data_IF_143368734893
#
_entry.id   IF_143368734893
#
_cell.length_a   1.000
_cell.length_b   1.000
_cell.length_c   1.000
_cell.angle_alpha   90.00
_cell.angle_beta   90.00
_cell.angle_gamma   90.00
#
_symmetry.space_group_name_H-M   'P 1'
#
loop_
_entity.id
_entity.type
_entity.pdbx_description
1 polymer ?
#
# COMPACT_ATOMS: atom_id res chain seq x y z
N UNK A 1 32.83 50.79 45.81
CA UNK A 1 34.38 50.46 45.81
C UNK A 1 34.45 49.36 44.91
N UNK A 2 35.99 49.25 44.46
CA UNK A 2 36.13 47.96 43.15
C UNK A 2 35.47 46.62 43.51
N UNK A 3 35.74 46.18 44.88
CA UNK A 3 35.79 44.76 45.45
C UNK A 3 34.18 44.27 45.03
N UNK A 4 33.25 45.82 45.69
CA UNK A 4 31.63 45.74 45.63
C UNK A 4 31.42 45.46 43.78
N UNK A 5 31.82 46.04 43.16
CA UNK A 5 31.76 46.11 41.92
C UNK A 5 31.94 44.26 40.95
N UNK A 6 33.49 44.38 41.82
CA UNK A 6 34.00 42.63 40.94
C UNK A 6 32.71 41.92 41.51
N UNK A 7 32.24 41.96 42.86
CA UNK A 7 31.64 40.97 42.63
C UNK A 7 30.38 40.83 42.64
N UNK A 8 29.47 42.36 42.23
CA UNK A 8 28.67 42.67 41.21
C UNK A 8 28.48 41.78 40.06
N UNK A 9 29.83 41.95 39.28
CA UNK A 9 29.94 41.44 38.04
C UNK A 9 30.10 40.23 38.12
N UNK A 10 30.52 39.61 39.17
CA UNK A 10 30.78 37.90 39.31
C UNK A 10 29.42 37.31 39.30
N UNK A 11 28.41 37.96 39.72
CA UNK A 11 27.21 37.34 40.10
C UNK A 11 26.58 37.28 38.86
N UNK A 12 26.72 38.63 38.22
CA UNK A 12 26.09 38.82 36.90
C UNK A 12 26.60 38.05 35.62
N UNK A 13 27.81 37.54 35.86
CA UNK A 13 28.33 36.68 35.24
C UNK A 13 27.93 35.19 35.49
N UNK A 14 27.66 34.96 36.82
CA UNK A 14 27.10 33.29 37.37
C UNK A 14 25.81 33.53 36.57
N UNK A 15 24.91 34.42 36.78
CA UNK A 15 23.84 34.44 37.03
C UNK A 15 22.87 34.36 34.95
N UNK A 16 23.90 35.02 33.86
CA UNK A 16 24.27 34.77 32.66
C UNK A 16 24.44 33.00 32.29
N UNK A 17 25.29 32.74 32.67
CA UNK A 17 25.53 31.37 32.60
C UNK A 17 24.66 30.58 33.07
N UNK A 18 24.07 30.65 33.89
CA UNK A 18 23.27 29.43 34.55
C UNK A 18 21.93 30.11 33.60
N UNK A 19 21.39 31.00 33.21
CA UNK A 19 20.33 31.53 32.38
C UNK A 19 20.64 30.85 31.12
N UNK A 20 21.93 30.96 30.52
CA UNK A 20 22.29 30.09 29.34
C UNK A 20 22.40 29.09 29.63
N UNK A 21 22.71 28.24 30.48
CA UNK A 21 22.24 26.74 30.59
C UNK A 21 20.66 26.33 30.09
N UNK A 22 19.74 27.04 31.37
CA UNK A 22 18.58 27.21 31.31
C UNK A 22 17.83 27.48 29.93
N UNK A 23 18.20 28.07 28.69
CA UNK A 23 17.64 28.36 27.84
C UNK A 23 18.42 27.27 26.63
N UNK A 24 19.43 26.61 26.72
CA UNK A 24 19.63 25.92 26.10
C UNK A 24 19.29 24.73 26.00
N UNK A 25 18.99 24.28 27.31
CA UNK A 25 18.29 23.02 28.08
C UNK A 25 16.99 23.13 27.30
N UNK A 26 16.26 23.82 27.34
CA UNK A 26 14.74 24.28 26.91
C UNK A 26 14.51 24.61 25.38
N UNK A 27 15.95 24.49 24.87
CA UNK A 27 16.10 24.71 23.14
C UNK A 27 15.96 23.23 22.66
N UNK A 28 17.15 22.30 23.52
CA UNK A 28 16.72 20.97 23.25
C UNK A 28 15.95 19.87 23.18
N UNK A 29 14.96 20.47 24.71
CA UNK A 29 13.30 20.15 24.87
C UNK A 29 12.56 20.24 23.79
N UNK A 30 12.37 21.21 23.23
CA UNK A 30 11.88 21.97 22.10
C UNK A 30 12.45 21.36 20.50
N UNK A 31 13.28 21.44 20.42
CA UNK A 31 13.77 20.60 18.76
C UNK A 31 13.40 19.15 19.27
N UNK A 32 13.41 18.39 20.66
CA UNK A 32 13.11 16.84 20.83
C UNK A 32 11.40 17.00 20.48
N UNK A 33 10.53 17.48 21.04
CA UNK A 33 9.41 17.88 20.89
C UNK A 33 8.55 18.25 19.31
N UNK A 34 9.93 19.24 18.58
CA UNK A 34 9.63 18.98 17.47
C UNK A 34 9.99 17.73 16.61
N UNK A 35 10.58 17.21 16.65
CA UNK A 35 11.17 16.16 15.81
C UNK A 35 10.18 15.16 16.25
N UNK A 36 9.89 14.61 16.93
CA UNK A 36 8.37 13.65 17.75
C UNK A 36 6.96 14.22 16.94
N UNK A 37 6.66 15.00 16.69
CA UNK A 37 5.69 15.79 16.46
C UNK A 37 5.81 15.37 14.54
N UNK A 38 6.58 15.86 14.34
CA UNK A 38 7.35 15.77 12.82
C UNK A 38 7.28 13.83 12.85
N UNK A 39 7.69 12.99 13.64
CA UNK A 39 7.78 11.44 13.28
C UNK A 39 6.42 11.17 13.30
N UNK A 40 5.31 11.49 14.46
CA UNK A 40 3.84 11.16 14.79
C UNK A 40 2.92 11.54 13.16
N UNK A 41 3.17 13.05 13.09
CA UNK A 41 2.67 13.06 11.22
C UNK A 41 2.86 12.46 9.91
N UNK A 42 4.30 12.18 10.05
CA UNK A 42 4.83 11.26 9.17
C UNK A 42 4.35 9.81 8.95
N UNK A 43 4.08 9.57 10.11
CA UNK A 43 3.36 7.94 10.50
C UNK A 43 1.65 8.39 10.36
N UNK A 44 1.21 9.10 10.51
CA UNK A 44 0.03 9.23 10.19
C UNK A 44 -0.71 9.67 8.67
N UNK A 45 0.55 10.18 7.70
CA UNK A 45 0.35 10.06 6.67
C UNK A 45 0.37 9.13 5.92
N UNK A 46 1.34 8.33 6.59
CA UNK A 46 1.87 7.41 6.06
C UNK A 46 0.71 5.89 6.25
N UNK A 47 0.13 6.39 7.08
CA UNK A 47 -0.72 5.04 7.52
C UNK A 47 -2.38 5.19 6.96
N UNK A 48 -2.26 6.81 6.57
CA UNK A 48 -3.84 7.08 5.54
C UNK A 48 -3.71 7.02 4.27
N UNK A 49 -2.25 7.28 3.76
CA UNK A 49 -2.37 6.55 2.16
C UNK A 49 -2.19 5.00 2.13
N UNK A 50 -1.38 4.13 3.20
CA UNK A 50 -2.05 2.97 2.87
C UNK A 50 -3.32 2.45 2.70
N UNK A 51 -4.27 3.02 3.67
CA UNK A 51 -5.36 3.10 3.95
C UNK A 51 -6.29 3.13 2.46
N UNK A 52 -6.25 4.53 2.56
CA UNK A 52 -6.13 5.02 0.82
C UNK A 52 -6.27 3.62 -0.28
N UNK A 53 -5.02 3.57 -0.36
CA UNK A 53 -4.61 2.25 -1.56
C UNK A 53 -5.46 0.79 -1.49
N UNK A 54 -5.36 0.71 -0.17
CA UNK A 54 -6.26 -0.58 0.59
C UNK A 54 -7.80 -0.49 -0.24
N UNK A 55 -8.19 0.90 0.03
CA UNK A 55 -9.66 1.47 -0.13
C UNK A 55 -10.10 1.44 -1.87
N UNK A 56 -8.79 1.35 -2.40
CA UNK A 56 -8.74 1.81 -3.74
C UNK A 56 -9.24 3.13 -3.95
N UNK A 57 -9.16 3.96 -3.25
CA UNK A 57 -9.33 5.51 -3.79
C UNK A 57 -8.37 6.57 -4.53
N UNK A 58 -6.90 5.77 -4.51
CA UNK A 58 -6.18 6.85 -4.93
C UNK A 58 -5.37 5.49 -6.00
N UNK A 59 -4.62 6.28 -7.04
CA UNK A 59 -3.63 5.96 -8.01
C UNK A 59 -2.66 5.14 -7.27
N UNK A 60 -2.17 4.19 -7.62
CA UNK A 60 -0.95 3.59 -7.62
C UNK A 60 -0.01 2.99 -8.55
N UNK A 61 1.22 3.35 -9.16
CA UNK A 61 2.24 2.80 -9.77
C UNK A 61 3.44 2.23 -9.30
N UNK A 62 3.61 0.94 -9.91
CA UNK A 62 4.84 0.29 -9.86
C UNK A 62 5.18 -0.99 -10.15
N UNK A 63 6.38 -1.60 -9.92
CA UNK A 63 6.60 -2.99 -10.55
C UNK A 63 5.12 -4.02 -9.99
N UNK A 64 5.06 -5.12 -10.95
CA UNK A 64 3.49 -5.87 -10.67
C UNK A 64 3.43 -6.92 -11.84
N UNK A 65 2.52 -7.32 -12.17
CA UNK A 65 1.98 -8.45 -13.14
C UNK A 65 0.74 -8.28 -13.76
N UNK A 66 0.85 -8.40 -14.76
CA UNK A 66 -0.23 -8.58 -15.87
C UNK A 66 -0.88 -10.17 -16.03
N UNK A 67 -1.89 -9.90 -15.61
CA UNK A 67 -2.66 -11.52 -15.85
C UNK A 67 -4.04 -11.47 -16.77
N UNK A 68 -3.52 -12.03 -18.08
CA UNK A 68 -4.47 -11.82 -18.94
C UNK A 68 -4.90 -13.64 -19.53
N UNK A 69 -6.48 -13.35 -19.02
CA UNK A 69 -7.55 -14.89 -18.85
C UNK A 69 -8.52 -14.67 -19.99
N UNK A 70 -8.45 -15.42 -20.61
CA UNK A 70 -9.53 -16.07 -22.35
C UNK A 70 -10.33 -16.68 -21.76
N UNK A 71 -11.89 -16.51 -21.48
CA UNK A 71 -12.47 -17.86 -21.24
C UNK A 71 -13.67 -17.98 -22.28
N UNK A 72 -13.15 -18.84 -23.47
CA UNK A 72 -14.24 -18.94 -24.53
C UNK A 72 -15.56 -19.41 -24.68
N UNK A 73 -15.16 -20.21 -23.29
CA UNK A 73 -16.28 -21.31 -22.81
C UNK A 73 -17.53 -20.58 -21.94
N UNK A 74 -17.07 -19.27 -21.34
CA UNK A 74 -17.98 -18.62 -20.37
C UNK A 74 -17.90 -19.57 -18.83
N UNK A 75 -16.99 -20.45 -19.07
CA UNK A 75 -16.97 -21.76 -17.63
C UNK A 75 -16.74 -20.69 -16.00
N UNK A 76 -16.00 -19.85 -16.46
CA UNK A 76 -15.28 -18.76 -14.97
C UNK A 76 -16.57 -18.80 -14.45
N UNK A 77 -16.75 -18.82 -13.04
CA UNK A 77 -17.77 -18.39 -12.04
C UNK A 77 -17.14 -17.88 -10.98
N UNK A 78 -17.62 -16.79 -10.32
CA UNK A 78 -17.52 -15.42 -9.12
C UNK A 78 -16.60 -16.36 -8.02
N UNK A 79 -16.40 -17.52 -7.77
CA UNK A 79 -15.63 -18.22 -7.56
C UNK A 79 -14.36 -18.16 -7.39
N UNK A 80 -13.82 -18.66 -9.08
CA UNK A 80 -12.33 -18.21 -9.70
C UNK A 80 -11.99 -17.16 -9.70
N UNK A 81 -12.85 -16.21 -9.94
CA UNK A 81 -12.22 -14.42 -9.08
C UNK A 81 -11.84 -13.80 -7.64
N UNK A 82 -12.84 -14.90 -7.01
CA UNK A 82 -12.89 -14.61 -5.32
C UNK A 82 -11.61 -15.21 -5.05
N UNK A 83 -11.36 -16.69 -5.76
CA UNK A 83 -10.19 -17.43 -5.10
C UNK A 83 -8.65 -16.26 -5.86
N UNK A 84 -8.66 -16.00 -6.64
CA UNK A 84 -7.71 -15.28 -7.36
C UNK A 84 -7.20 -14.16 -6.86
N UNK A 85 -8.21 -13.53 -6.44
CA UNK A 85 -8.00 -12.06 -5.79
C UNK A 85 -7.56 -12.47 -4.23
N UNK A 86 -7.61 -13.26 -3.56
CA UNK A 86 -7.51 -13.97 -2.14
C UNK A 86 -5.69 -14.39 -2.49
N UNK A 87 -5.66 -14.64 -3.55
CA UNK A 87 -4.04 -15.16 -3.61
C UNK A 87 -3.32 -14.25 -4.09
N UNK A 88 -3.51 -13.25 -4.76
CA UNK A 88 -3.10 -11.83 -4.94
C UNK A 88 -2.83 -11.18 -4.00
N UNK A 89 -3.81 -11.53 -2.72
CA UNK A 89 -3.63 -10.29 -1.56
C UNK A 89 -2.57 -11.39 -0.48
N UNK A 90 -2.57 -12.45 -0.35
CA UNK A 90 -1.93 -13.76 0.15
C UNK A 90 -0.32 -13.20 -0.36
N UNK A 91 -0.16 -13.02 -1.53
CA UNK A 91 1.09 -13.08 -2.20
C UNK A 91 1.46 -11.36 -2.23
N UNK A 92 0.66 -10.31 -1.59
CA UNK A 92 1.32 -9.45 -1.27
C UNK A 92 1.09 -8.73 -2.57
N UNK A 93 0.28 -8.57 -2.98
CA UNK A 93 -0.41 -7.61 -4.04
C UNK A 93 -0.87 -6.15 -3.49
N UNK A 94 -0.34 -4.86 -3.68
CA UNK A 94 -0.65 -3.79 -3.06
C UNK A 94 -1.76 -2.84 -3.58
N UNK A 95 -1.75 -3.34 -4.94
CA UNK A 95 -3.27 -2.90 -5.57
C UNK A 95 -3.85 -3.60 -6.48
N UNK A 96 -4.74 -3.63 -6.92
CA UNK A 96 -5.01 -5.07 -7.76
C UNK A 96 -6.44 -3.96 -8.83
N UNK A 97 -6.52 -3.82 -10.18
CA UNK A 97 -7.35 -3.66 -11.31
C UNK A 97 -7.80 -5.05 -11.90
N UNK A 98 -9.07 -4.79 -12.27
CA UNK A 98 -9.78 -5.78 -13.15
C UNK A 98 -10.57 -5.39 -14.18
N UNK A 99 -10.04 -5.16 -15.44
CA UNK A 99 -11.17 -5.06 -16.30
C UNK A 99 -11.25 -3.64 -16.29
N UNK A 100 -10.30 -2.46 -15.43
CA UNK A 100 -10.24 -1.34 -15.54
C UNK A 100 -11.14 -0.82 -13.90
N UNK A 101 -11.71 -1.77 -13.11
CA UNK A 101 -12.06 -1.49 -12.08
C UNK A 101 -10.93 -1.79 -10.87
N UNK A 102 -10.83 -0.79 -10.53
CA UNK A 102 -9.81 -0.69 -9.20
C UNK A 102 -10.57 -1.61 -7.83
N UNK A 103 -10.42 -3.01 -7.51
CA UNK A 103 -10.49 -3.63 -6.69
C UNK A 103 -10.09 -2.76 -5.50
N UNK A 104 -10.89 -3.40 -4.44
CA UNK A 104 -10.94 -2.63 -2.86
C UNK A 104 -10.47 -3.97 -1.44
N UNK A 105 -10.88 -3.87 -0.48
CA UNK A 105 -10.74 -4.84 0.47
C UNK A 105 -12.27 -4.52 0.72
N UNK A 106 -12.95 -4.56 0.06
CA UNK A 106 -14.94 -4.70 0.22
C UNK A 106 -15.04 -5.18 -1.12
N UNK A 107 -14.59 -5.32 -2.58
CA UNK A 107 -14.96 -5.65 -3.71
C UNK A 107 -15.78 -6.93 -3.62
N UNK A 108 -15.98 -7.09 -4.27
CA UNK A 108 -17.29 -8.49 -3.96
C UNK A 108 -17.60 -9.08 -6.02
N UNK A 109 -17.91 -10.42 -6.41
CA UNK A 109 -17.74 -10.39 -7.55
C UNK A 109 -19.46 -11.81 -7.14
N UNK A 110 -20.06 -10.99 -8.18
CA UNK A 110 -21.11 -11.80 -8.46
C UNK A 110 -21.42 -11.96 -9.80
N UNK A 111 -22.96 -12.71 -9.75
CA UNK A 111 -23.29 -13.19 -11.56
C UNK A 111 -23.46 -14.57 -11.43
N UNK A 112 -23.65 -14.82 -12.63
CA UNK A 112 -23.20 -16.11 -13.37
C UNK A 112 -22.19 -16.10 -14.12
N UNK A 113 -21.78 -17.26 -14.57
CA UNK A 113 -20.37 -18.44 -15.15
C UNK A 113 -20.93 -16.73 -16.76
N UNK A 114 -19.84 -16.25 -17.19
CA UNK A 114 -20.45 -15.63 -18.77
C UNK A 114 -20.76 -14.54 -18.64
N UNK A 115 -21.63 -14.16 -17.06
CA UNK A 115 -22.03 -12.78 -16.43
C UNK A 115 -21.53 -12.47 -15.33
N UNK A 116 -19.95 -11.96 -14.90
CA UNK A 116 -19.71 -11.91 -13.71
C UNK A 116 -19.95 -10.44 -13.75
N UNK A 117 -19.90 -9.78 -12.32
CA UNK A 117 -20.28 -8.90 -11.92
C UNK A 117 -19.17 -8.05 -11.00
N UNK A 118 -18.57 -7.05 -10.57
CA UNK A 118 -17.46 -7.24 -9.98
C UNK A 118 -17.75 -5.37 -9.54
N UNK A 119 -17.75 -5.09 -8.39
CA UNK A 119 -18.76 -3.98 -7.51
C UNK A 119 -20.01 -3.12 -8.40
N UNK A 120 -20.48 -4.02 -8.97
CA UNK A 120 -21.89 -3.39 -9.82
C UNK A 120 -20.92 -3.21 -11.54
N UNK A 121 -20.13 -3.44 -11.57
CA UNK A 121 -19.59 -3.21 -12.61
C UNK A 121 -19.73 -5.00 -13.67
N UNK A 122 -20.37 -5.12 -14.71
CA UNK A 122 -20.27 -6.37 -15.69
C UNK A 122 -18.71 -6.24 -15.81
N UNK A 123 -18.20 -7.54 -16.55
CA UNK A 123 -16.96 -7.90 -17.01
C UNK A 123 -17.21 -9.13 -18.07
N UNK A 124 -16.97 -8.99 -18.74
CA UNK A 124 -16.50 -10.28 -19.98
C UNK A 124 -14.99 -10.78 -20.03
N UNK A 125 -15.03 -11.64 -20.54
CA UNK A 125 -13.55 -12.05 -21.23
C UNK A 125 -13.28 -11.52 -22.77
N UNK A 126 -12.10 -11.12 -23.02
CA UNK A 126 -11.11 -11.55 -21.82
C UNK A 126 -11.10 -10.62 -20.86
N UNK A 127 -10.45 -11.05 -19.46
CA UNK A 127 -10.45 -10.74 -18.29
C UNK A 127 -8.70 -10.14 -17.99
N UNK A 128 -8.58 -8.86 -17.73
CA UNK A 128 -7.00 -8.56 -17.22
C UNK A 128 -6.89 -7.84 -15.99
N UNK A 129 -6.02 -8.54 -15.61
CA UNK A 129 -5.74 -8.08 -14.00
C UNK A 129 -4.67 -7.40 -14.03
N UNK A 130 -5.07 -6.27 -13.58
CA UNK A 130 -3.62 -5.50 -13.65
C UNK A 130 -2.84 -5.30 -11.67
N UNK A 131 -2.12 -5.71 -11.36
CA UNK A 131 -1.30 -6.15 -10.03
C UNK A 131 0.06 -5.13 -9.49
N UNK A 132 -0.07 -4.69 -8.72
CA UNK A 132 1.13 -4.05 -8.17
C UNK A 132 1.48 -4.76 -7.08
N UNK A 133 2.99 -4.68 -6.82
CA UNK A 133 3.61 -6.08 -5.89
C UNK A 133 4.60 -6.45 -6.69
N UNK A 134 5.60 -7.32 -5.64
CA UNK A 134 6.62 -8.04 -6.36
C UNK A 134 6.54 -9.27 -7.42
N UNK A 135 6.34 -8.54 -8.80
CA UNK A 135 6.06 -9.48 -9.98
C UNK A 135 6.42 -10.92 -9.83
N UNK A 136 7.50 -11.51 -9.49
CA UNK A 136 8.23 -12.65 -9.22
C UNK A 136 7.22 -13.59 -8.24
N UNK A 137 7.05 -13.00 -6.89
CA UNK A 137 6.50 -13.36 -6.02
C UNK A 137 5.17 -13.76 -5.99
N UNK A 138 4.51 -12.87 -6.93
CA UNK A 138 3.01 -12.91 -7.09
C UNK A 138 2.36 -13.93 -8.27
N UNK A 139 3.88 -14.08 -9.21
CA UNK A 139 3.40 -14.86 -10.99
C UNK A 139 3.86 -16.29 -10.11
N UNK A 140 4.67 -16.97 -9.31
CA UNK A 140 4.83 -17.50 -8.56
C UNK A 140 3.76 -18.41 -7.62
N UNK A 141 2.88 -17.30 -6.86
CA UNK A 141 2.07 -17.85 -6.10
C UNK A 141 0.67 -18.44 -7.09
N UNK A 142 0.70 -17.52 -8.05
CA UNK A 142 -0.72 -17.44 -9.08
C UNK A 142 -0.54 -19.42 -9.78
N UNK A 143 0.72 -19.66 -10.23
CA UNK A 143 0.98 -20.84 -10.71
C UNK A 143 1.76 -22.05 -10.11
N UNK A 144 1.57 -22.23 -9.12
CA UNK A 144 1.31 -23.16 -8.18
C UNK A 144 0.36 -24.10 -8.95
N UNK A 145 0.59 -25.40 -8.05
CA UNK A 145 0.11 -26.62 -8.69
C UNK A 145 -1.70 -26.26 -7.35
N UNK A 146 -2.76 -26.66 -7.89
CA UNK A 146 -4.25 -26.36 -7.63
C UNK A 146 -4.45 -24.88 -7.42
N UNK A 147 -3.33 -23.73 -7.56
CA UNK A 147 -3.74 -22.20 -7.28
C UNK A 147 -5.25 -22.29 -8.37
N UNK A 148 -5.33 -20.64 -8.57
CA UNK A 148 -6.62 -20.22 -9.30
C UNK A 148 -6.29 -19.95 -10.57
N UNK A 149 -4.48 -20.40 -11.00
CA UNK A 149 -4.60 -20.01 -12.21
C UNK A 149 -4.58 -21.59 -13.33
N UNK A 150 -4.38 -22.91 -12.29
CA UNK A 150 -4.45 -23.69 -12.57
C UNK A 150 -6.28 -24.41 -12.71
N UNK A 151 -6.81 -23.54 -11.80
CA UNK A 151 -8.31 -23.82 -11.71
C UNK A 151 -9.21 -23.25 -12.99
N UNK A 152 -8.83 -21.82 -13.32
CA UNK A 152 -8.95 -21.59 -14.71
C UNK A 152 -8.79 -22.05 -15.64
N UNK A 153 -7.52 -22.51 -15.98
CA UNK A 153 -7.58 -23.85 -17.36
C UNK A 153 -7.70 -24.78 -17.20
N UNK A 154 -8.12 -25.54 -16.10
CA UNK A 154 -8.63 -26.96 -15.75
C UNK A 154 -10.49 -26.89 -16.01
N UNK A 155 -11.26 -25.33 -16.05
CA UNK A 155 -12.01 -25.06 -16.73
C UNK A 155 -12.38 -24.73 -18.39
N UNK A 156 -11.09 -24.77 -18.74
CA UNK A 156 -11.33 -24.50 -20.26
C UNK A 156 -10.68 -22.96 -20.50
N UNK A 157 -10.25 -22.16 -19.96
CA UNK A 157 -9.18 -20.76 -19.77
C UNK A 157 -8.04 -21.22 -20.03
N UNK A 158 -7.74 -19.67 -20.72
CA UNK A 158 -6.34 -19.58 -21.54
C UNK A 158 -5.43 -18.44 -20.17
N UNK A 159 -4.71 -18.88 -19.11
CA UNK A 159 -4.30 -17.37 -18.49
C UNK A 159 -2.91 -17.29 -18.86
N UNK A 160 -2.37 -16.69 -18.70
CA UNK A 160 -1.19 -15.81 -18.89
C UNK A 160 -0.68 -14.63 -17.92
N UNK A 161 0.31 -14.95 -17.29
CA UNK A 161 0.78 -14.36 -15.86
C UNK A 161 2.28 -13.85 -16.75
N UNK A 162 2.07 -12.05 -16.68
CA UNK A 162 3.31 -11.62 -17.29
C UNK A 162 4.39 -10.16 -15.95
N UNK A 163 5.13 -10.46 -15.61
CA UNK A 163 5.83 -9.85 -14.74
C UNK A 163 6.05 -8.41 -15.24
N UNK A 164 6.14 -7.04 -14.82
CA UNK A 164 6.06 -5.85 -15.52
C UNK A 164 6.97 -5.15 -14.65
N UNK A 165 8.05 -4.45 -15.11
CA UNK A 165 8.66 -3.24 -13.83
C UNK A 165 7.55 -2.12 -13.44
N UNK A 166 7.16 -1.68 -13.98
CA UNK A 166 6.22 -0.48 -14.04
C UNK A 166 4.57 -0.41 -14.58
N UNK A 167 3.68 -0.38 -13.70
CA UNK A 167 2.49 -0.59 -14.07
C UNK A 167 1.72 0.19 -13.54
N UNK A 168 0.36 1.03 -13.94
CA UNK A 168 -0.42 2.48 -13.90
C UNK A 168 -1.57 1.99 -13.16
#
# INVERSE_FOLDING_TARGET
>A
DLVTVLDELSTQEQNLRNRRGELSSELDDLRSAASEADAREQATRKAQTQAQIAAGTVAVHGPGVTVGVTDPGANLTATQFVQTLGELRNAGAEAIELNGVRLSTRSAFTGQAGAIVVDGTPITSPYTWKVIGDGQTIATALDIQAGSAAQMRAKGATVTITPVNDLL
#
